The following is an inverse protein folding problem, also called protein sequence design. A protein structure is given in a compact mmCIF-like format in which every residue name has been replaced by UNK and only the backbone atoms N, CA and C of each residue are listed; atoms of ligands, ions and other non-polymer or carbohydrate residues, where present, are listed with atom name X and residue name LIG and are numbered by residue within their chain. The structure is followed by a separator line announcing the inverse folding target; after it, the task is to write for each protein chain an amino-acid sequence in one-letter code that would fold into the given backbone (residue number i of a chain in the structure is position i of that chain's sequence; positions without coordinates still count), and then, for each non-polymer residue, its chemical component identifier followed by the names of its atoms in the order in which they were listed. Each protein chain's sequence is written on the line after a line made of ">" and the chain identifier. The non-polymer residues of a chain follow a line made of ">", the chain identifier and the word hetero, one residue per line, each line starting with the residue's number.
data_IF_705663732256
#
_entry.id   IF_705663732256
#
_cell.length_a   1.000
_cell.length_b   1.000
_cell.length_c   1.000
_cell.angle_alpha   90.00
_cell.angle_beta   90.00
_cell.angle_gamma   90.00
#
_symmetry.space_group_name_H-M   'P 1'
#
loop_
_entity.id
_entity.type
_entity.pdbx_description
1 polymer ?
#
# COMPACT_ATOMS: atom_id res chain seq x y z
N UNK A 1 -13.97 13.50 6.43
CA UNK A 1 -12.81 14.09 7.35
C UNK A 1 -13.63 13.64 8.41
N UNK A 2 -13.15 13.18 9.01
CA UNK A 2 -13.40 12.90 10.93
C UNK A 2 -13.49 13.90 11.92
N UNK A 3 -13.25 15.42 11.24
CA UNK A 3 -13.40 16.42 12.22
C UNK A 3 -11.76 16.19 13.55
N UNK A 4 -10.85 15.55 12.94
CA UNK A 4 -9.86 15.47 13.68
C UNK A 4 -8.75 16.56 13.33
N UNK A 5 -8.05 17.29 14.37
CA UNK A 5 -7.23 18.40 14.22
C UNK A 5 -5.58 17.99 13.37
N UNK A 6 -5.48 16.43 13.74
CA UNK A 6 -4.46 15.85 12.92
C UNK A 6 -4.65 14.24 12.28
N UNK A 7 -3.71 13.69 11.43
CA UNK A 7 -3.63 12.47 10.88
C UNK A 7 -3.46 11.66 11.88
N UNK A 8 -4.31 10.10 11.71
CA UNK A 8 -4.22 8.82 12.52
C UNK A 8 -3.10 7.82 11.28
N UNK A 9 -3.08 6.49 11.90
CA UNK A 9 -2.09 5.38 10.92
C UNK A 9 -3.37 5.25 10.26
N UNK A 10 -4.80 4.93 10.48
CA UNK A 10 -5.72 4.75 9.87
C UNK A 10 -5.46 5.80 8.66
N UNK A 11 -5.43 7.09 8.47
CA UNK A 11 -5.65 7.70 7.64
C UNK A 11 -4.39 7.54 6.33
N UNK A 12 -3.29 7.10 7.25
CA UNK A 12 -2.05 6.61 6.10
C UNK A 12 -2.55 5.16 5.65
N UNK A 13 -3.12 4.59 6.23
CA UNK A 13 -3.55 2.94 5.37
C UNK A 13 -4.33 3.50 5.03
N UNK A 14 -5.50 4.26 4.65
CA UNK A 14 -6.50 4.25 3.66
C UNK A 14 -5.86 4.72 2.06
N UNK A 15 -5.18 5.45 2.06
CA UNK A 15 -4.44 5.95 1.14
C UNK A 15 -2.98 5.86 0.54
N UNK A 16 -2.34 4.35 1.63
CA UNK A 16 -1.00 3.85 0.97
C UNK A 16 -1.64 3.16 -0.89
N UNK A 17 -2.57 2.35 -0.75
CA UNK A 17 -2.41 1.89 -1.97
C UNK A 17 -3.24 2.81 -2.96
N UNK A 18 -3.51 3.47 -3.17
CA UNK A 18 -4.12 4.17 -4.62
C UNK A 18 -2.59 5.20 -4.54
N UNK A 19 -1.83 5.65 -3.53
CA UNK A 19 -0.63 6.36 -3.44
C UNK A 19 0.64 5.39 -3.95
N UNK A 20 0.69 4.05 -3.62
CA UNK A 20 1.59 3.16 -4.24
C UNK A 20 1.99 2.33 -5.08
N UNK A 21 0.30 2.27 -5.39
CA UNK A 21 0.08 0.85 -6.50
C UNK A 21 0.57 1.06 -7.60
N UNK A 22 1.05 2.25 -8.36
CA UNK A 22 1.92 2.70 -10.22
C UNK A 22 3.25 3.01 -9.61
N UNK A 23 3.60 3.51 -8.52
CA UNK A 23 4.96 3.55 -7.77
C UNK A 23 6.24 2.36 -7.32
N UNK A 24 5.50 1.55 -7.48
CA UNK A 24 6.09 -0.10 -7.42
C UNK A 24 6.57 -0.75 -8.62
N UNK A 25 7.76 -1.14 -8.51
CA UNK A 25 8.42 -1.97 -9.68
C UNK A 25 8.72 -3.32 -8.82
N UNK A 26 8.03 -4.55 -9.51
CA UNK A 26 8.54 -5.54 -9.01
C UNK A 26 9.66 -6.23 -9.63
N UNK A 27 10.78 -6.82 -8.79
CA UNK A 27 11.68 -7.60 -9.50
C UNK A 27 11.25 -8.71 -10.62
N UNK A 28 12.24 -9.18 -11.45
CA UNK A 28 11.80 -10.22 -12.35
C UNK A 28 11.04 -11.44 -11.60
N UNK A 29 11.94 -11.77 -10.37
CA UNK A 29 11.13 -13.32 -9.69
C UNK A 29 9.73 -12.69 -9.15
N UNK A 30 9.37 -11.46 -8.59
CA UNK A 30 7.85 -11.04 -8.27
C UNK A 30 6.89 -11.14 -9.60
N UNK A 31 7.32 -10.70 -10.95
CA UNK A 31 6.67 -10.94 -11.77
C UNK A 31 6.25 -12.26 -12.39
N UNK A 32 7.35 -13.09 -11.97
CA UNK A 32 7.58 -14.18 -12.78
C UNK A 32 6.84 -15.16 -12.02
N UNK A 33 6.05 -14.77 -10.19
CA UNK A 33 5.76 -15.74 -9.37
C UNK A 33 4.14 -14.93 -9.91
N UNK A 34 3.94 -13.55 -10.45
CA UNK A 34 2.31 -13.47 -11.11
C UNK A 34 2.24 -12.57 -9.62
N UNK A 35 2.86 -12.17 -8.66
CA UNK A 35 3.11 -10.87 -7.41
C UNK A 35 1.97 -9.91 -8.00
N UNK A 36 0.89 -9.42 -7.42
CA UNK A 36 0.51 -8.36 -7.49
C UNK A 36 0.74 -7.25 -6.27
N UNK A 37 1.22 -5.98 -6.99
CA UNK A 37 1.65 -4.97 -6.06
C UNK A 37 0.66 -4.33 -4.90
N UNK A 38 -1.09 -5.22 -5.08
CA UNK A 38 -1.65 -4.77 -4.20
C UNK A 38 -1.63 -5.59 -3.01
N UNK A 39 -0.88 -6.75 -3.11
CA UNK A 39 -1.12 -7.78 -2.45
C UNK A 39 0.41 -7.46 -1.32
N UNK A 40 1.24 -7.28 -2.08
CA UNK A 40 2.47 -6.45 -1.31
C UNK A 40 2.09 -5.41 -0.51
N UNK A 41 1.37 -4.16 -0.55
CA UNK A 41 0.56 -3.10 0.25
C UNK A 41 0.26 -4.11 1.23
N UNK A 42 -0.83 -4.47 0.93
CA UNK A 42 -1.96 -4.92 1.69
C UNK A 42 -1.06 -5.95 3.32
N UNK A 43 0.12 -6.39 2.46
CA UNK A 43 1.11 -7.11 3.69
C UNK A 43 2.02 -6.07 4.46
N UNK A 44 2.39 -5.15 3.83
CA UNK A 44 3.17 -4.30 4.66
C UNK A 44 2.01 -3.28 5.72
N UNK A 45 0.71 -3.60 5.87
CA UNK A 45 0.06 -2.65 6.52
C UNK A 45 -0.32 -3.32 7.78
N UNK A 46 0.10 -4.40 7.67
CA UNK A 46 -0.69 -5.60 8.77
C UNK A 46 0.27 -5.45 9.81
N UNK A 47 1.47 -5.05 10.18
CA UNK A 47 2.48 -4.79 11.42
C UNK A 47 2.58 -3.44 12.06
#
# INVERSE_FOLDING_TARGET
>A
MDGRPYPDLEDVEAVALPVLRHRIVLNFQGEADGVKVEELIGRAQKG
#
